data_IF_093832223797
#
_entry.id   IF_093832223797
#
_cell.length_a   1.000
_cell.length_b   1.000
_cell.length_c   1.000
_cell.angle_alpha   90.00
_cell.angle_beta   90.00
_cell.angle_gamma   90.00
#
_symmetry.space_group_name_H-M   'P 1'
#
loop_
_entity.id
_entity.type
_entity.pdbx_description
1 polymer ?
#
# COMPACT_ATOMS: atom_id res chain seq x y z
N UNK A 1 4.07 5.37 6.66
CA UNK A 1 3.36 5.50 8.22
C UNK A 1 1.48 5.07 7.81
N UNK A 2 0.96 3.78 7.45
CA UNK A 2 0.11 3.13 6.96
C UNK A 2 0.22 1.86 7.88
N UNK A 3 0.48 2.07 8.70
CA UNK A 3 0.53 0.56 9.67
C UNK A 3 0.64 0.80 11.34
N UNK A 4 -0.23 2.13 12.01
CA UNK A 4 -0.89 2.26 12.90
C UNK A 4 -2.16 1.94 13.13
N UNK A 5 -2.80 1.10 14.17
CA UNK A 5 -3.90 0.88 14.15
C UNK A 5 -4.72 0.05 13.64
N UNK A 6 -4.31 -1.47 13.42
CA UNK A 6 -4.96 -2.53 13.11
C UNK A 6 -5.90 -2.94 14.58
N UNK A 7 -5.80 -2.54 15.64
CA UNK A 7 -6.40 -2.88 17.00
C UNK A 7 -7.53 -1.63 17.59
N UNK A 8 -6.97 -0.56 17.57
CA UNK A 8 -8.13 0.45 18.41
C UNK A 8 -9.20 0.85 17.04
N UNK A 9 -9.41 0.48 16.14
CA UNK A 9 -9.95 0.78 15.01
C UNK A 9 -11.37 0.12 14.75
N UNK A 10 -11.52 -0.95 15.65
CA UNK A 10 -12.52 -1.87 15.25
C UNK A 10 -14.07 -1.12 15.51
N UNK A 11 -14.22 -0.48 16.32
CA UNK A 11 -15.49 -0.02 16.99
C UNK A 11 -15.78 0.92 16.24
N UNK A 12 -15.33 1.63 15.62
CA UNK A 12 -15.70 3.06 14.72
C UNK A 12 -15.67 3.00 13.17
N UNK A 13 -15.74 1.67 12.43
CA UNK A 13 -15.08 1.62 10.90
C UNK A 13 -15.67 0.68 10.15
N UNK A 14 -16.72 0.16 10.63
CA UNK A 14 -17.17 -0.80 10.07
C UNK A 14 -17.86 -0.24 8.46
N UNK A 15 -17.85 0.84 8.18
CA UNK A 15 -18.83 1.53 6.93
C UNK A 15 -17.56 2.16 6.48
N UNK A 16 -16.36 2.06 6.55
CA UNK A 16 -14.92 2.66 6.06
C UNK A 16 -14.53 1.61 5.32
N UNK A 17 -14.26 0.36 6.25
CA UNK A 17 -13.56 -0.66 6.30
C UNK A 17 -13.52 -1.45 4.51
N UNK A 18 -14.96 -1.04 4.15
CA UNK A 18 -15.46 -0.88 2.31
C UNK A 18 -14.56 -0.43 1.47
N UNK A 19 -14.70 1.02 1.58
CA UNK A 19 -13.99 2.14 1.03
C UNK A 19 -12.56 1.73 1.40
N UNK A 20 -11.75 1.51 2.78
CA UNK A 20 -10.69 1.40 2.27
C UNK A 20 -9.79 0.56 1.59
N UNK A 21 -10.92 -0.49 2.14
CA UNK A 21 -10.67 -1.65 0.88
C UNK A 21 -10.35 -1.34 -0.79
N UNK A 22 -11.71 -0.64 -0.85
CA UNK A 22 -11.50 -0.26 -2.29
C UNK A 22 -10.17 0.97 -2.62
N UNK A 23 -9.70 1.93 -1.88
CA UNK A 23 -8.83 2.60 -1.98
C UNK A 23 -7.44 1.86 -2.10
N UNK A 24 -7.59 0.56 -1.08
CA UNK A 24 -6.16 -0.37 -1.40
C UNK A 24 -5.92 -0.74 -2.84
N UNK A 25 -6.81 -2.15 -2.75
CA UNK A 25 -6.94 -2.39 -4.15
C UNK A 25 -6.92 -1.28 -5.48
N UNK A 26 -7.28 -0.07 -5.26
CA UNK A 26 -6.71 1.05 -6.74
C UNK A 26 -5.33 1.31 -6.65
N UNK A 27 -4.66 0.98 -5.50
CA UNK A 27 -3.15 1.34 -5.23
C UNK A 27 -2.83 0.29 -5.50
N UNK A 28 -3.22 -0.95 -5.57
CA UNK A 28 -2.61 -2.08 -6.32
C UNK A 28 -1.68 -1.72 -7.09
N UNK A 29 -0.32 -1.92 -6.93
CA UNK A 29 1.07 -2.16 -8.49
C UNK A 29 0.22 -3.15 -9.27
N UNK A 30 -0.33 -4.09 -8.96
CA UNK A 30 -0.90 -5.23 -10.17
C UNK A 30 -1.88 -4.69 -11.06
N UNK A 31 -3.41 -3.70 -10.44
CA UNK A 31 -4.16 -2.81 -11.21
C UNK A 31 -3.44 -1.90 -11.94
N UNK A 32 -2.67 -0.79 -11.35
CA UNK A 32 -1.90 0.18 -11.79
C UNK A 32 -1.05 -0.25 -13.07
N UNK A 33 -0.60 -1.35 -13.07
CA UNK A 33 0.32 -1.67 -14.12
C UNK A 33 -0.61 -2.45 -15.33
N UNK A 34 -1.78 -2.84 -14.96
CA UNK A 34 -2.54 -4.07 -15.85
C UNK A 34 -4.00 -2.76 -16.55
N UNK A 35 -4.19 -1.45 -15.83
CA UNK A 35 -5.25 -0.82 -16.28
C UNK A 35 -4.45 0.56 -16.43
N UNK A 36 -3.91 1.38 -15.24
CA UNK A 36 -3.44 2.91 -15.62
C UNK A 36 -2.63 2.68 -16.17
N UNK A 37 -1.66 2.03 -16.32
CA UNK A 37 -0.23 1.87 -17.58
C UNK A 37 -0.82 2.19 -19.40
N UNK A 38 -1.46 1.14 -19.29
CA UNK A 38 -1.86 1.49 -20.90
C UNK A 38 -2.98 2.98 -21.13
N UNK A 39 -3.67 2.96 -20.22
CA UNK A 39 -4.58 4.28 -20.61
C UNK A 39 -3.48 5.65 -20.23
N UNK A 40 -2.61 5.82 -19.47
CA UNK A 40 -1.54 6.62 -19.53
C UNK A 40 -0.49 6.73 -21.01
N UNK A 41 -0.45 5.58 -21.28
CA UNK A 41 0.55 5.41 -22.65
C UNK A 41 -0.14 6.01 -23.47
N UNK A 42 -1.52 6.20 -23.73
CA UNK A 42 -2.05 6.60 -24.77
C UNK A 42 -2.23 8.13 -24.97
N UNK A 43 -2.39 8.88 -23.83
CA UNK A 43 -2.42 10.13 -23.27
C UNK A 43 -0.96 10.83 -23.35
N UNK A 44 -0.14 10.31 -22.49
CA UNK A 44 1.65 10.67 -22.85
C UNK A 44 2.18 9.31 -22.52
N UNK A 45 3.25 9.36 -23.51
CA UNK A 45 4.17 8.29 -23.36
C UNK A 45 5.39 8.02 -22.78
N UNK A 46 5.72 9.63 -22.38
CA UNK A 46 6.67 10.06 -21.61
C UNK A 46 6.47 9.72 -20.18
N UNK A 47 5.21 10.57 -19.68
CA UNK A 47 4.78 10.34 -18.35
C UNK A 47 4.65 8.25 -17.99
N UNK A 48 4.02 7.66 -19.37
CA UNK A 48 3.72 6.21 -18.73
C UNK A 48 5.28 5.60 -18.20
N UNK A 49 6.31 6.23 -19.18
CA UNK A 49 7.97 5.38 -18.74
C UNK A 49 8.23 5.67 -17.82
N UNK A 50 7.97 7.38 -16.96
CA UNK A 50 8.23 7.28 -15.70
C UNK A 50 7.46 7.12 -14.36
N UNK A 51 6.46 6.42 -14.83
CA UNK A 51 5.40 5.76 -13.90
C UNK A 51 5.77 4.12 -13.73
N UNK A 52 5.99 3.82 -14.87
CA UNK A 52 6.45 1.97 -14.99
C UNK A 52 8.42 1.95 -14.22
N UNK A 53 8.72 2.93 -14.45
CA UNK A 53 10.23 3.08 -14.29
C UNK A 53 10.23 3.05 -12.17
N UNK A 54 8.98 3.96 -11.70
CA UNK A 54 8.74 4.48 -10.15
C UNK A 54 8.65 2.92 -9.42
N UNK A 55 7.26 2.67 -10.69
CA UNK A 55 6.86 1.30 -10.13
C UNK A 55 7.71 0.47 -9.57
N UNK A 56 8.44 0.08 -10.60
CA UNK A 56 9.56 -1.03 -10.80
C UNK A 56 10.67 -1.00 -10.07
N UNK A 57 11.32 0.38 -10.10
CA UNK A 57 12.61 0.10 -9.31
C UNK A 57 12.18 0.62 -8.20
N UNK A 58 10.80 1.26 -7.84
CA UNK A 58 10.40 1.20 -5.96
C UNK A 58 10.21 0.06 -5.37
N UNK A 59 8.85 -1.17 -6.30
CA UNK A 59 8.79 -2.62 -5.90
C UNK A 59 9.97 -2.77 -5.45
N UNK A 60 11.04 -3.04 -6.41
CA UNK A 60 11.98 -3.89 -6.10
C UNK A 60 12.95 -3.44 -4.67
N UNK A 61 13.35 -1.88 -4.93
CA UNK A 61 13.76 -1.41 -3.26
C UNK A 61 13.40 -1.06 -2.50
N UNK A 62 11.88 -1.12 -2.52
CA UNK A 62 11.01 -2.41 -0.91
C UNK A 62 10.92 -3.63 -0.88
N UNK A 63 11.09 -4.52 -2.11
CA UNK A 63 11.58 -5.92 -1.66
C UNK A 63 12.80 -5.91 -0.90
N UNK A 64 13.86 -4.98 -1.33
CA UNK A 64 15.18 -5.40 -0.16
C UNK A 64 15.02 -4.95 0.64
N UNK A 65 14.65 -3.23 1.20
CA UNK A 65 14.48 -3.21 1.73
C UNK A 65 13.75 -4.02 3.27
N UNK A 66 12.36 -4.91 3.10
CA UNK A 66 12.24 -6.02 3.27
C UNK A 66 12.63 -7.03 4.12
N UNK A 67 14.08 -7.30 3.22
CA UNK A 67 14.55 -8.40 2.87
C UNK A 67 15.77 -7.46 4.81
N UNK A 68 16.32 -6.49 4.45
CA UNK A 68 17.40 -5.83 5.31
C UNK A 68 16.31 -5.48 6.46
N UNK A 69 15.13 -4.80 6.97
CA UNK A 69 14.69 -4.82 8.26
C UNK A 69 13.93 -5.49 9.17
N UNK A 70 13.33 -6.69 7.96
CA UNK A 70 13.01 -7.44 8.63
C UNK A 70 12.15 -7.45 10.03
N UNK A 71 11.05 -6.59 9.41
CA UNK A 71 10.12 -6.16 10.60
C UNK A 71 8.96 -7.26 10.49
N UNK A 72 8.57 -8.23 11.99
CA UNK A 72 7.26 -8.61 11.91
C UNK A 72 5.90 -7.69 12.03
N UNK A 73 4.78 -8.62 10.99
CA UNK A 73 3.80 -7.82 11.03
C UNK A 73 3.14 -7.65 12.70
N UNK A 74 2.65 -6.77 13.01
CA UNK A 74 1.32 -6.42 14.09
C UNK A 74 0.40 -7.29 14.60
N UNK A 75 -0.06 -8.24 13.66
CA UNK A 75 -0.98 -9.25 13.95
C UNK A 75 -0.06 -10.70 14.22
N UNK A 76 1.25 -11.12 14.31
CA UNK A 76 1.79 -12.05 14.99
C UNK A 76 2.17 -11.61 16.41
N UNK A 77 2.67 -10.39 16.64
CA UNK A 77 2.67 -9.48 18.23
C UNK A 77 1.20 -9.62 19.09
N UNK A 78 -0.21 -9.34 18.52
CA UNK A 78 -1.29 -9.35 19.02
C UNK A 78 -1.20 -11.03 19.20
N UNK A 79 -0.61 -11.83 18.84
CA UNK A 79 -0.59 -13.30 19.35
C UNK A 79 0.01 -14.12 19.95
N UNK A 80 0.97 -13.19 20.22
CA UNK A 80 2.24 -13.29 21.54
C UNK A 80 2.22 -12.54 22.60
N UNK A 81 1.74 -11.16 22.42
CA UNK A 81 1.47 -10.52 23.97
C UNK A 81 0.99 -11.22 24.67
N UNK A 82 1.15 -11.34 25.92
CA UNK A 82 0.91 -11.67 27.68
C UNK A 82 0.08 -10.23 27.61
N UNK A 83 0.01 -9.15 27.14
CA UNK A 83 -1.40 -8.12 27.49
C UNK A 83 -2.68 -8.02 27.50
N UNK A 84 -3.09 -9.36 26.47
CA UNK A 84 -4.32 -9.03 26.42
C UNK A 84 -4.75 -10.38 27.00
N UNK A 85 -5.59 -11.19 27.68
CA UNK A 85 -6.17 -12.31 28.40
C UNK A 85 -6.44 -12.81 27.42
N UNK A 86 -6.76 -14.23 27.29
CA UNK A 86 -6.93 -15.37 26.41
C UNK A 86 -8.96 -14.85 25.87
N UNK A 87 -9.31 -13.88 26.93
CA UNK A 87 -10.59 -13.87 26.33
C UNK A 87 -10.97 -12.50 26.34
N UNK A 88 -10.05 -11.62 26.25
CA UNK A 88 -10.03 -10.30 25.60
C UNK A 88 -9.22 -10.08 24.77
N UNK A 89 -8.55 -10.72 23.59
CA UNK A 89 -7.80 -10.81 22.71
C UNK A 89 -8.68 -10.32 21.49
N UNK A 90 -8.30 -9.26 21.10
CA UNK A 90 -9.26 -8.93 19.56
C UNK A 90 -9.28 -9.57 18.63
N UNK A 91 -10.12 -9.57 17.58
CA UNK A 91 -10.57 -10.63 16.58
C UNK A 91 -9.78 -10.06 15.96
N UNK A 92 -8.57 -10.71 14.98
CA UNK A 92 -8.06 -9.74 13.65
C UNK A 92 -8.83 -10.92 12.38
N UNK A 93 -9.53 -9.88 11.51
CA UNK A 93 -9.76 -10.01 10.34
C UNK A 93 -8.45 -9.63 9.58
N UNK A 94 -8.51 -10.91 8.90
CA UNK A 94 -7.24 -10.83 7.75
C UNK A 94 -8.10 -10.84 6.24
N UNK A 95 -7.98 -9.98 5.29
CA UNK A 95 -8.25 -9.71 3.88
C UNK A 95 -7.13 -10.58 3.21
N UNK A 96 -7.92 -10.19 2.08
CA UNK A 96 -6.48 -10.95 0.90
C UNK A 96 -5.31 -10.37 0.74
N UNK A 97 -5.66 -9.08 0.82
CA UNK A 97 -4.13 -8.09 0.93
C UNK A 97 -3.85 -7.96 1.98
N UNK A 98 -4.17 -8.47 3.37
CA UNK A 98 -3.15 -8.53 4.38
C UNK A 98 -2.55 -10.27 4.82
N UNK A 99 -2.77 -11.18 3.89
CA UNK A 99 -2.29 -12.19 4.15
C UNK A 99 -1.35 -12.78 3.27
N UNK A 100 -0.14 -11.68 3.06
CA UNK A 100 0.81 -11.09 2.86
C UNK A 100 2.11 -12.22 3.99
N UNK A 101 2.34 -12.95 3.22
CA UNK A 101 3.92 -13.78 3.81
C UNK A 101 5.03 -13.23 4.18
N UNK A 102 4.99 -11.98 3.72
CA UNK A 102 6.40 -11.49 3.61
C UNK A 102 6.49 -10.06 4.87
N UNK A 103 7.32 -9.34 4.86
CA UNK A 103 7.42 -8.46 5.99
C UNK A 103 7.03 -7.43 5.72
N UNK A 104 6.29 -6.71 6.80
CA UNK A 104 5.44 -5.67 6.86
C UNK A 104 6.04 -4.46 6.03
N UNK A 105 7.69 -3.71 6.34
CA UNK A 105 7.67 -2.44 5.98
C UNK A 105 8.94 -2.86 4.87
N UNK A 106 8.78 -2.03 4.26
CA UNK A 106 8.12 -0.27 3.85
C UNK A 106 7.30 -1.19 2.88
N UNK A 107 5.78 -0.11 2.95
CA UNK A 107 4.24 -1.04 2.47
C UNK A 107 4.61 -0.67 0.77
N UNK A 108 4.28 -1.55 -0.13
CA UNK A 108 4.32 -1.31 -1.27
C UNK A 108 2.88 -0.57 -1.85
N UNK A 109 2.10 -0.59 -1.44
CA UNK A 109 0.78 -0.02 -1.58
C UNK A 109 0.95 1.50 -1.62
N UNK A 110 1.75 1.78 -0.39
CA UNK A 110 1.81 3.18 0.24
C UNK A 110 3.18 3.84 -1.21
N UNK A 111 3.92 2.92 -1.26
CA UNK A 111 5.01 3.90 -2.16
C UNK A 111 4.03 3.82 -3.68
N UNK A 112 3.35 3.24 -4.31
CA UNK A 112 2.53 3.05 -5.32
C UNK A 112 1.63 4.54 -4.95
N UNK A 113 0.93 4.63 -4.26
CA UNK A 113 0.12 5.52 -4.37
C UNK A 113 1.33 6.95 -3.60
N UNK A 114 2.19 6.79 -3.16
CA UNK A 114 3.12 8.50 -3.06
C UNK A 114 3.33 8.66 -4.35
N UNK A 115 3.94 7.28 -5.33
CA UNK A 115 4.67 7.34 -6.64
C UNK A 115 4.02 8.37 -7.92
N UNK A 116 2.54 7.65 -7.80
CA UNK A 116 1.14 8.05 -8.43
C UNK A 116 1.05 9.72 -8.40
N UNK A 117 0.57 9.93 -7.15
CA UNK A 117 0.88 11.13 -6.44
C UNK A 117 1.90 12.14 -6.77
N UNK A 118 3.24 12.25 -6.77
CA UNK A 118 4.26 12.84 -7.32
C UNK A 118 4.07 12.97 -8.55
N UNK A 119 4.33 11.68 -9.21
CA UNK A 119 4.36 11.93 -10.75
C UNK A 119 2.71 12.99 -11.31
N UNK A 120 1.37 12.55 -10.74
CA UNK A 120 0.42 13.36 -11.07
C UNK A 120 0.72 14.69 -10.59
N UNK A 121 1.19 15.51 -9.77
CA UNK A 121 1.66 16.81 -9.34
C UNK A 121 2.48 17.38 -10.33
N UNK A 122 3.68 16.60 -10.57
CA UNK A 122 4.98 16.72 -11.93
C UNK A 122 4.17 17.05 -13.08
N UNK A 123 3.57 16.09 -13.50
CA UNK A 123 2.75 16.44 -14.96
C UNK A 123 1.92 17.52 -14.92
N UNK A 124 0.78 17.78 -14.08
CA UNK A 124 0.23 18.97 -14.01
C UNK A 124 0.90 20.54 -13.72
N UNK A 125 1.79 20.24 -12.95
CA UNK A 125 2.93 21.23 -12.72
C UNK A 125 3.73 21.85 -14.74
N UNK A 126 4.18 20.58 -14.82
CA UNK A 126 4.65 20.70 -16.46
C UNK A 126 3.39 21.59 -17.48
N UNK A 127 2.06 21.10 -17.11
CA UNK A 127 1.31 21.21 -18.51
C UNK A 127 0.64 22.36 -17.94
N UNK A 128 0.72 23.26 -16.60
CA UNK A 128 0.35 24.78 -16.32
C UNK A 128 1.25 25.67 -16.31
N UNK A 129 2.45 25.19 -16.61
CA UNK A 129 3.62 26.10 -16.91
C UNK A 129 3.51 26.30 -18.73
N UNK A 130 3.42 25.63 -19.37
CA UNK A 130 3.31 25.55 -20.82
C UNK A 130 2.59 26.37 -21.27
#
# INVERSE_FOLDING_TARGET
MFYINSLLLFLMFTDLERYLELVNNLVNPHYVLEILFPLISIVDSVFASQLLLCITFGGWLSGLMKWWLLEDRPYWWVRETTFYSDSMRPWLMQTSQTCETGPGSPSGHSLTAASLFMLFLTWAAHVCND
#
